data_IF_132160622914
#
_entry.id   IF_132160622914
#
_cell.length_a   1.000
_cell.length_b   1.000
_cell.length_c   1.000
_cell.angle_alpha   90.00
_cell.angle_beta   90.00
_cell.angle_gamma   90.00
#
_symmetry.space_group_name_H-M   'P 1'
#
loop_
_entity.id
_entity.type
_entity.pdbx_description
1 polymer ?
#
# COMPACT_ATOMS: atom_id res chain seq x y z
N UNK A 1 -7.90 -0.85 26.11
CA UNK A 1 -6.71 -0.98 26.37
C UNK A 1 -5.76 -0.32 26.87
N UNK A 2 -5.08 0.10 27.42
CA UNK A 2 -4.42 2.15 27.45
C UNK A 2 -2.96 1.47 26.94
N UNK A 3 -2.70 0.34 26.32
CA UNK A 3 -1.53 0.63 25.52
C UNK A 3 -1.69 1.07 24.04
N UNK A 4 -2.63 0.09 23.34
CA UNK A 4 -3.71 0.64 22.03
C UNK A 4 -4.19 1.27 21.39
N UNK A 5 -5.06 2.19 22.59
CA UNK A 5 -6.03 2.96 22.33
C UNK A 5 -5.24 4.47 21.78
N UNK A 6 -4.28 4.90 22.43
CA UNK A 6 -3.64 5.94 21.86
C UNK A 6 -3.55 6.11 20.41
N UNK A 7 -2.42 5.26 20.08
CA UNK A 7 -2.29 4.61 18.81
C UNK A 7 -4.03 4.99 17.61
N UNK A 8 -4.60 4.23 18.59
CA UNK A 8 -6.10 4.21 17.59
C UNK A 8 -6.83 5.70 17.38
N UNK A 9 -6.64 6.68 18.38
CA UNK A 9 -7.22 7.84 18.83
C UNK A 9 -5.91 9.16 17.63
N UNK A 10 -5.02 8.31 17.81
CA UNK A 10 -3.52 8.99 17.01
C UNK A 10 -4.13 8.86 15.40
N UNK A 11 -3.90 7.72 14.92
CA UNK A 11 -4.32 7.46 13.57
C UNK A 11 -5.62 8.39 13.34
N UNK A 12 -6.61 8.20 13.85
CA UNK A 12 -7.89 8.87 13.67
C UNK A 12 -7.86 10.20 13.59
N UNK A 13 -7.07 10.82 14.22
CA UNK A 13 -6.70 12.06 14.75
C UNK A 13 -5.99 12.55 13.04
N UNK A 14 -4.79 11.75 12.62
CA UNK A 14 -3.71 12.24 11.78
C UNK A 14 -5.36 11.88 10.43
N UNK A 15 -5.95 11.25 10.25
CA UNK A 15 -6.72 10.96 9.34
C UNK A 15 -7.29 12.33 8.95
N UNK A 16 -8.39 12.76 9.90
CA UNK A 16 -9.31 13.54 9.88
C UNK A 16 -8.72 15.43 9.63
N UNK A 17 -7.59 15.13 10.23
CA UNK A 17 -6.97 16.35 9.81
C UNK A 17 -6.12 16.39 9.14
N UNK A 18 -5.90 15.42 8.16
CA UNK A 18 -5.47 15.40 6.39
C UNK A 18 -6.28 15.34 5.69
N UNK A 19 -7.46 15.00 6.29
CA UNK A 19 -8.53 14.98 4.96
C UNK A 19 -9.01 16.33 4.84
N UNK A 20 -9.62 16.74 3.28
CA UNK A 20 -10.88 18.20 3.62
C UNK A 20 -12.18 17.60 3.49
N UNK A 21 -12.25 16.59 3.38
CA UNK A 21 -14.01 16.08 3.50
C UNK A 21 -14.00 15.08 4.48
N UNK A 22 -15.50 14.66 4.69
CA UNK A 22 -15.41 13.12 5.91
C UNK A 22 -15.06 12.42 5.39
N UNK A 23 -14.07 11.58 6.01
CA UNK A 23 -13.44 9.85 4.67
C UNK A 23 -14.49 9.01 5.03
N UNK A 24 -14.17 8.28 4.14
CA UNK A 24 -15.06 7.09 3.45
C UNK A 24 -14.95 6.18 4.99
N UNK A 25 -15.86 5.05 5.47
CA UNK A 25 -15.75 4.01 6.50
C UNK A 25 -14.56 2.97 5.66
N UNK A 26 -14.25 3.02 4.73
CA UNK A 26 -13.02 2.18 4.37
C UNK A 26 -11.76 2.82 4.66
N UNK A 27 -11.86 4.70 4.11
CA UNK A 27 -10.71 5.26 5.04
C UNK A 27 -10.18 4.97 6.07
N UNK A 28 -11.32 5.20 6.90
CA UNK A 28 -11.36 4.92 8.55
C UNK A 28 -10.47 3.57 8.82
N UNK A 29 -11.25 2.26 8.41
CA UNK A 29 -10.99 1.40 8.75
C UNK A 29 -9.14 1.32 8.00
N UNK A 30 -8.55 1.61 6.72
CA UNK A 30 -7.50 1.64 6.39
C UNK A 30 -6.51 2.30 7.38
N UNK A 31 -6.69 3.14 8.16
CA UNK A 31 -6.22 4.64 8.31
C UNK A 31 -5.92 3.77 10.04
N UNK A 32 -6.73 3.31 10.68
CA UNK A 32 -6.68 2.64 11.98
C UNK A 32 -5.85 0.87 11.83
N UNK A 33 -5.66 0.50 10.45
CA UNK A 33 -4.59 -0.64 10.12
C UNK A 33 -2.93 -0.21 10.98
N UNK A 34 -2.35 -1.56 11.66
CA UNK A 34 -1.39 -1.27 11.95
C UNK A 34 -1.35 -0.89 13.61
N UNK A 35 -2.53 -0.47 14.04
CA UNK A 35 -2.89 -0.57 15.79
C UNK A 35 -3.36 -2.24 16.09
N UNK A 36 -2.50 -3.29 16.19
CA UNK A 36 -3.36 -4.05 16.54
C UNK A 36 -3.51 -4.34 18.28
N UNK A 37 -4.69 -4.83 18.34
CA UNK A 37 -5.29 -5.15 19.53
C UNK A 37 -5.77 -6.73 19.86
N UNK A 38 -5.51 -6.55 20.61
CA UNK A 38 -6.14 -8.45 21.20
C UNK A 38 -7.17 -8.61 22.11
N UNK A 39 -7.86 -7.37 22.46
CA UNK A 39 -8.71 -7.37 23.65
C UNK A 39 -10.13 -7.30 22.94
N UNK A 40 -10.74 -6.50 22.09
CA UNK A 40 -11.45 -5.85 21.28
C UNK A 40 -12.23 -6.47 20.37
N UNK A 41 -11.22 -7.40 19.24
CA UNK A 41 -11.93 -7.52 18.04
C UNK A 41 -12.07 -6.25 17.16
N UNK A 42 -11.49 -5.30 17.39
CA UNK A 42 -11.86 -4.35 16.82
C UNK A 42 -12.87 -3.31 16.45
N UNK A 43 -13.70 -4.35 16.71
CA UNK A 43 -15.45 -4.07 16.11
C UNK A 43 -15.99 -2.13 16.70
N UNK A 44 -15.77 -2.82 18.41
CA UNK A 44 -16.13 -1.58 18.57
C UNK A 44 -15.34 -0.37 18.12
N UNK A 45 -14.14 -0.39 18.40
CA UNK A 45 -13.46 0.45 17.88
C UNK A 45 -13.98 1.10 16.32
N UNK A 46 -14.11 0.56 15.30
CA UNK A 46 -14.36 0.74 14.20
C UNK A 46 -15.75 1.29 14.03
N UNK A 47 -16.91 0.70 15.13
CA UNK A 47 -18.09 1.09 15.22
C UNK A 47 -18.33 3.35 15.91
N UNK A 48 -16.97 3.00 16.65
CA UNK A 48 -16.65 4.42 17.53
C UNK A 48 -16.26 5.35 16.69
N UNK A 49 -15.86 4.99 15.50
CA UNK A 49 -15.29 5.64 14.46
C UNK A 49 -15.56 5.85 13.02
N UNK A 50 -17.22 5.11 13.54
CA UNK A 50 -17.68 5.68 12.17
C UNK A 50 -18.70 6.93 12.18
N UNK A 51 -18.68 7.40 12.96
CA UNK A 51 -19.65 8.65 13.89
C UNK A 51 -18.87 9.55 12.45
N UNK A 52 -17.61 9.39 12.12
CA UNK A 52 -17.17 10.50 11.43
C UNK A 52 -16.98 10.74 10.11
N UNK A 53 -17.67 8.99 9.53
CA UNK A 53 -17.30 9.02 8.26
C UNK A 53 -18.92 9.88 7.49
N UNK A 54 -18.63 10.09 6.44
CA UNK A 54 -19.41 10.27 4.80
C UNK A 54 -20.57 9.55 5.50
N UNK A 55 -21.79 9.97 5.50
CA UNK A 55 -23.08 9.70 5.44
C UNK A 55 -23.66 8.92 4.16
N UNK A 56 -23.42 8.87 3.31
CA UNK A 56 -23.86 8.76 1.97
C UNK A 56 -23.47 7.26 1.57
N UNK A 57 -22.75 6.15 2.52
CA UNK A 57 -21.99 5.03 2.24
C UNK A 57 -23.57 3.75 2.86
N UNK A 58 -24.33 3.67 1.65
CA UNK A 58 -25.35 2.93 2.20
C UNK A 58 -25.13 1.62 2.44
N UNK A 59 -24.07 0.92 2.35
CA UNK A 59 -23.09 -0.40 2.53
C UNK A 59 -23.04 -1.01 4.07
N UNK A 60 -23.23 0.17 5.22
CA UNK A 60 -23.01 -0.48 6.24
C UNK A 60 -23.82 0.31 7.39
N UNK A 61 -24.81 1.04 6.86
CA UNK A 61 -26.07 1.52 7.41
C UNK A 61 -27.35 0.72 8.05
N UNK A 62 -27.20 -0.61 7.55
CA UNK A 62 -28.49 -1.35 7.84
C UNK A 62 -28.41 -2.68 8.55
N UNK A 63 -26.63 -1.92 9.84
CA UNK A 63 -26.65 -3.23 11.02
C UNK A 63 -26.56 -2.91 12.06
N UNK A 64 -27.21 -1.21 11.94
CA UNK A 64 -26.76 -0.55 13.67
C UNK A 64 -27.82 0.61 13.40
N UNK A 65 -28.99 0.71 13.09
CA UNK A 65 -30.10 1.58 12.95
C UNK A 65 -31.71 0.71 13.13
N UNK A 66 -31.37 -0.50 14.16
CA UNK A 66 -32.66 -0.57 14.96
C UNK A 66 -32.46 0.49 16.13
N UNK A 67 -32.65 1.44 16.24
CA UNK A 67 -33.07 2.49 17.72
C UNK A 67 -33.36 1.62 18.69
N UNK A 68 -33.00 0.64 20.00
CA UNK A 68 -33.07 0.12 20.44
C UNK A 68 -34.54 1.42 21.45
N UNK A 69 -35.64 1.23 21.27
CA UNK A 69 -36.82 1.88 22.18
C UNK A 69 -35.73 2.16 23.86
N UNK A 70 -35.97 3.06 24.02
CA UNK A 70 -35.13 3.79 24.58
C UNK A 70 -35.02 3.39 26.38
N UNK A 71 -35.87 1.74 26.51
CA UNK A 71 -35.73 1.43 27.94
C UNK A 71 -35.32 -0.53 28.07
N UNK A 72 -34.46 -0.36 26.90
CA UNK A 72 -34.05 -2.11 26.95
C UNK A 72 -32.39 -2.07 26.35
N UNK A 73 -31.52 -1.66 27.60
CA UNK A 73 -29.90 -1.71 26.67
C UNK A 73 -29.50 -3.31 27.17
N UNK A 74 -29.03 -3.72 26.13
CA UNK A 74 -28.80 -4.86 25.98
C UNK A 74 -27.50 -5.11 26.37
N UNK A 75 -26.58 -5.74 27.12
CA UNK A 75 -25.19 -5.59 27.44
C UNK A 75 -24.77 -6.55 26.54
N UNK A 76 -23.82 -6.22 25.61
CA UNK A 76 -23.07 -7.26 24.63
C UNK A 76 -22.17 -7.85 24.89
N UNK A 77 -21.43 -8.19 26.23
CA UNK A 77 -21.04 -8.96 27.09
C UNK A 77 -21.69 -10.01 27.07
N UNK A 78 -23.21 -9.80 27.69
CA UNK A 78 -24.01 -11.07 28.37
C UNK A 78 -25.02 -11.34 27.75
N UNK A 79 -25.58 -10.73 26.58
CA UNK A 79 -26.80 -10.47 26.33
C UNK A 79 -27.97 -10.73 26.74
N UNK A 80 -27.95 -9.76 27.96
CA UNK A 80 -29.23 -9.73 29.20
C UNK A 80 -29.12 -8.26 29.00
N UNK A 81 -30.45 -7.63 29.31
CA UNK A 81 -30.84 -6.20 29.63
C UNK A 81 -29.25 -6.01 31.22
N UNK A 82 -29.21 -5.04 30.82
CA UNK A 82 -28.28 -4.63 31.28
C UNK A 82 -28.25 -3.51 32.37
N UNK A 83 -28.12 -3.32 33.75
CA UNK A 83 -28.59 -2.94 34.92
C UNK A 83 -27.25 -1.61 34.93
N UNK A 84 -26.24 -1.81 34.14
CA UNK A 84 -24.99 -0.61 34.22
C UNK A 84 -25.18 0.34 33.74
N UNK A 85 -26.46 0.42 32.73
CA UNK A 85 -27.22 1.13 32.26
C UNK A 85 -28.04 2.09 32.79
N UNK A 86 -28.86 1.89 33.38
CA UNK A 86 -29.82 2.33 34.76
C UNK A 86 -29.39 2.89 35.42
N UNK A 87 -29.63 4.77 35.04
CA UNK A 87 -29.55 6.03 36.49
C UNK A 87 -29.83 5.40 37.93
N UNK A 88 -28.91 4.88 38.36
CA UNK A 88 -29.11 5.47 40.16
C UNK A 88 -29.91 6.34 40.49
N UNK A 89 -31.04 6.30 41.19
CA UNK A 89 -31.45 7.79 41.19
C UNK A 89 -30.59 8.55 41.95
N UNK A 90 -29.78 9.76 41.74
CA UNK A 90 -29.31 10.83 41.89
C UNK A 90 -29.70 11.48 43.48
N UNK A 91 -29.25 10.86 44.69
CA UNK A 91 -29.98 12.01 45.88
C UNK A 91 -29.36 13.35 45.67
N UNK A 92 -30.10 14.45 45.52
CA UNK A 92 -29.96 15.31 45.51
C UNK A 92 -29.12 16.16 46.48
N UNK A 93 -27.70 16.20 46.19
CA UNK A 93 -27.25 16.83 47.05
C UNK A 93 -26.41 17.90 46.00
N UNK A 94 -25.86 19.04 46.67
CA UNK A 94 -25.23 20.20 45.72
C UNK A 94 -24.33 19.94 45.81
N UNK A 95 -23.54 19.78 44.46
CA UNK A 95 -22.44 20.13 44.01
C UNK A 95 -22.31 20.36 42.56
N UNK A 96 -21.36 21.10 42.32
CA UNK A 96 -20.82 21.90 41.13
C UNK A 96 -20.45 20.94 40.42
N UNK A 97 -20.02 21.75 38.70
CA UNK A 97 -19.41 20.73 37.73
C UNK A 97 -20.08 19.58 36.90
N UNK A 98 -21.04 20.03 36.16
CA UNK A 98 -21.96 19.34 35.41
C UNK A 98 -20.66 18.38 34.40
N UNK A 99 -20.30 17.29 34.60
CA UNK A 99 -19.98 16.30 33.36
C UNK A 99 -21.12 15.51 33.27
N UNK A 100 -22.14 16.05 31.98
CA UNK A 100 -22.94 15.68 31.45
C UNK A 100 -23.07 14.17 30.72
N UNK A 101 -22.51 13.14 31.69
CA UNK A 101 -22.37 11.63 30.90
C UNK A 101 -23.59 11.36 29.72
N UNK A 102 -24.25 11.95 28.93
CA UNK A 102 -24.54 11.99 27.68
C UNK A 102 -23.65 11.82 26.71
N UNK A 103 -22.81 10.93 26.02
CA UNK A 103 -22.19 10.45 25.40
C UNK A 103 -23.25 10.51 24.08
N UNK A 104 -23.94 11.11 22.97
CA UNK A 104 -24.37 11.39 22.01
C UNK A 104 -23.59 11.45 21.18
N UNK A 105 -23.44 10.56 20.45
CA UNK A 105 -22.42 10.33 19.28
C UNK A 105 -22.23 11.58 18.91
N UNK A 106 -21.30 12.27 18.56
CA UNK A 106 -21.14 13.80 17.99
C UNK A 106 -21.17 13.05 16.48
N UNK A 107 -21.66 13.19 15.42
CA UNK A 107 -21.91 13.31 14.64
C UNK A 107 -20.72 14.51 13.54
N UNK A 108 -20.39 13.71 12.31
CA UNK A 108 -19.60 14.78 11.52
C UNK A 108 -20.30 16.18 11.05
N UNK A 109 -21.57 16.41 11.16
CA UNK A 109 -22.13 17.51 10.91
C UNK A 109 -22.11 18.81 12.07
N UNK A 110 -21.72 18.08 13.71
CA UNK A 110 -22.27 18.33 14.62
C UNK A 110 -20.86 19.39 15.09
N UNK A 111 -19.46 19.19 14.36
CA UNK A 111 -18.17 19.52 14.32
C UNK A 111 -17.80 19.99 13.31
N UNK A 112 -18.19 21.44 13.82
CA UNK A 112 -17.73 22.69 12.34
C UNK A 112 -16.71 22.44 11.53
N UNK A 113 -17.30 22.27 10.41
CA UNK A 113 -15.88 21.49 9.31
C UNK A 113 -15.20 22.45 8.99
N UNK A 114 -15.97 24.19 9.11
CA UNK A 114 -14.83 25.66 8.98
C UNK A 114 -13.31 25.40 10.14
N UNK A 115 -13.68 24.79 11.21
CA UNK A 115 -12.76 24.82 12.14
C UNK A 115 -11.64 23.76 11.54
N UNK A 116 -11.63 22.91 11.01
CA UNK A 116 -10.26 22.34 10.47
C UNK A 116 -10.24 22.63 9.27
N UNK A 117 -10.46 23.39 8.38
CA UNK A 117 -9.92 23.86 7.13
C UNK A 117 -9.20 24.81 7.53
N UNK A 118 -9.25 25.84 9.11
CA UNK A 118 -8.77 26.94 9.52
C UNK A 118 -7.66 26.68 10.70
N UNK A 119 -7.58 25.56 10.92
CA UNK A 119 -6.57 25.11 12.15
C UNK A 119 -5.43 24.44 11.34
N UNK A 120 -4.48 25.34 11.70
CA UNK A 120 -3.06 25.09 11.42
C UNK A 120 -2.78 23.68 12.26
N UNK A 121 -1.89 22.96 11.31
CA UNK A 121 -1.38 21.99 11.72
C UNK A 121 -0.09 22.63 12.37
N UNK A 122 0.61 22.60 13.88
CA UNK A 122 1.29 22.86 14.26
C UNK A 122 2.79 22.00 14.18
N UNK A 123 3.13 22.66 13.09
CA UNK A 123 4.33 22.35 12.19
C UNK A 123 5.42 23.24 12.40
N UNK A 124 6.66 22.91 12.58
CA UNK A 124 7.67 24.28 12.68
C UNK A 124 8.19 24.76 11.61
N UNK A 125 7.62 26.22 11.82
CA UNK A 125 8.32 27.20 10.43
C UNK A 125 9.62 26.72 9.95
N UNK A 126 10.00 26.89 10.42
CA UNK A 126 11.98 26.50 10.37
C UNK A 126 12.24 25.21 9.58
N UNK A 127 10.75 24.53 9.69
CA UNK A 127 11.35 22.80 9.28
C UNK A 127 10.41 23.13 7.78
N UNK A 128 9.11 24.03 7.76
CA UNK A 128 9.04 24.19 6.05
C UNK A 128 9.89 24.70 5.05
N UNK A 129 10.67 25.92 5.93
CA UNK A 129 11.89 26.97 5.04
C UNK A 129 13.21 26.37 5.06
N UNK A 130 13.24 25.11 5.62
CA UNK A 130 14.57 24.45 5.46
C UNK A 130 15.00 24.02 4.07
N UNK A 131 15.91 24.34 3.42
CA UNK A 131 16.35 23.79 2.10
C UNK A 131 16.81 22.23 2.67
N UNK A 132 16.66 21.74 1.78
CA UNK A 132 17.12 20.18 1.61
C UNK A 132 19.09 20.53 0.76
N UNK A 133 19.43 20.03 1.93
CA UNK A 133 21.10 20.18 1.30
C UNK A 133 21.39 18.37 1.39
N UNK A 134 22.82 18.50 0.50
CA UNK A 134 23.47 16.70 0.33
C UNK A 134 23.76 16.85 1.90
N UNK A 135 23.43 15.38 2.16
CA UNK A 135 24.35 15.05 3.20
C UNK A 135 25.68 14.45 2.95
N UNK A 136 26.22 13.76 3.90
CA UNK A 136 27.50 13.32 3.80
C UNK A 136 27.84 12.82 5.17
N UNK A 137 27.49 11.81 5.27
CA UNK A 137 27.91 11.44 7.33
C UNK A 137 28.59 10.62 7.11
N UNK A 138 29.40 10.53 8.55
CA UNK A 138 30.53 9.42 8.94
C UNK A 138 29.92 8.83 10.33
N UNK A 139 29.12 7.26 10.52
CA UNK A 139 29.04 6.95 11.63
C UNK A 139 30.39 5.80 12.59
N UNK A 140 29.48 5.53 13.78
CA UNK A 140 30.75 4.55 14.09
C UNK A 140 30.88 3.55 13.11
N UNK A 141 32.16 2.90 13.18
CA UNK A 141 32.79 1.53 12.62
C UNK A 141 32.97 2.43 11.42
N UNK A 142 32.81 3.28 10.79
CA UNK A 142 33.60 3.69 9.26
C UNK A 142 32.07 3.92 8.54
N UNK A 143 31.02 3.34 9.31
CA UNK A 143 29.66 3.62 7.92
C UNK A 143 29.95 4.88 7.58
N UNK A 144 29.59 4.49 6.04
CA UNK A 144 29.29 5.85 5.65
C UNK A 144 27.48 6.01 4.74
N UNK A 145 26.84 7.29 5.15
CA UNK A 145 25.69 7.76 4.90
C UNK A 145 25.69 8.94 3.85
N UNK A 146 24.92 8.75 2.90
CA UNK A 146 24.65 9.74 2.16
C UNK A 146 23.90 10.15 1.50
N UNK A 147 23.03 11.04 1.25
CA UNK A 147 21.96 11.74 0.66
C UNK A 147 21.95 12.68 -0.51
N UNK A 148 22.57 12.36 -1.43
CA UNK A 148 22.66 13.24 -2.92
C UNK A 148 21.18 14.09 -2.78
N UNK A 149 21.10 14.66 -3.76
CA UNK A 149 19.96 15.75 -4.23
C UNK A 149 19.97 15.51 -5.96
N UNK A 150 20.34 14.76 -6.90
CA UNK A 150 20.30 14.56 -8.14
C UNK A 150 21.10 13.64 -8.40
N UNK A 151 20.28 13.02 -9.35
CA UNK A 151 20.40 11.78 -9.87
C UNK A 151 22.31 11.47 -10.80
N UNK A 152 22.88 12.71 -11.32
CA UNK A 152 23.85 12.92 -11.77
C UNK A 152 25.11 12.40 -10.38
N UNK A 153 24.65 12.93 -8.84
CA UNK A 153 25.63 12.76 -7.92
C UNK A 153 25.20 11.02 -7.42
N UNK A 154 24.09 10.49 -7.71
CA UNK A 154 23.53 9.29 -7.28
C UNK A 154 24.42 8.28 -8.57
N UNK A 155 24.80 8.40 -9.56
CA UNK A 155 25.50 7.57 -10.18
C UNK A 155 26.65 7.88 -9.99
N UNK A 156 27.63 8.96 -9.58
CA UNK A 156 28.83 9.23 -9.12
C UNK A 156 28.86 8.42 -7.56
N UNK A 157 28.22 8.20 -7.17
CA UNK A 157 28.69 7.76 -5.41
C UNK A 157 28.59 6.29 -6.26
N UNK A 158 27.77 5.66 -6.89
CA UNK A 158 27.36 4.29 -7.06
C UNK A 158 28.71 3.56 -7.73
N UNK A 159 29.09 4.34 -8.73
CA UNK A 159 30.56 4.04 -9.52
C UNK A 159 31.24 3.87 -8.46
N UNK A 160 31.80 4.89 -7.13
CA UNK A 160 32.87 4.70 -5.97
C UNK A 160 32.37 3.97 -5.52
N UNK A 161 31.29 3.49 -4.98
CA UNK A 161 30.54 2.60 -4.25
C UNK A 161 29.98 1.61 -4.63
N UNK A 162 30.22 0.50 -5.60
CA UNK A 162 29.62 -0.13 -6.57
C UNK A 162 28.97 -1.18 -5.50
N UNK A 163 28.95 -1.63 -4.44
CA UNK A 163 28.29 -2.18 -2.60
C UNK A 163 27.50 -1.71 -2.24
N UNK A 164 27.07 -0.38 -2.52
CA UNK A 164 26.48 0.56 -1.76
C UNK A 164 25.21 0.57 -1.38
N UNK A 165 24.29 0.00 -0.30
CA UNK A 165 23.08 -0.03 -0.53
C UNK A 165 22.51 1.29 -0.55
N UNK A 166 21.22 1.29 -1.54
CA UNK A 166 20.21 2.23 -1.50
C UNK A 166 18.86 2.06 -0.91
N UNK A 167 18.38 3.34 0.06
CA UNK A 167 17.58 3.48 0.94
C UNK A 167 16.81 4.63 0.54
N UNK A 168 15.74 4.07 0.28
CA UNK A 168 14.38 4.84 0.65
C UNK A 168 13.50 4.96 1.88
N UNK A 169 13.10 3.95 2.17
CA UNK A 169 12.14 3.85 3.77
C UNK A 169 12.52 3.32 4.55
N UNK A 170 13.43 2.06 4.28
CA UNK A 170 14.35 1.54 5.34
C UNK A 170 13.96 0.51 5.80
N UNK A 171 12.49 -0.02 5.13
CA UNK A 171 11.73 -1.13 5.19
C UNK A 171 12.23 -2.35 5.40
N UNK A 172 13.16 -3.12 4.51
CA UNK A 172 13.84 -3.95 4.56
C UNK A 172 15.29 -3.87 5.02
N UNK A 173 15.84 -3.07 4.56
CA UNK A 173 17.55 -2.53 5.23
C UNK A 173 17.44 -2.18 6.58
N UNK A 174 16.58 -2.09 7.18
CA UNK A 174 16.71 -1.89 8.83
C UNK A 174 16.29 -3.12 9.40
N UNK A 175 15.55 -4.03 8.73
CA UNK A 175 15.38 -5.76 9.04
C UNK A 175 16.38 -6.08 9.24
N UNK A 176 17.44 -6.26 7.64
CA UNK A 176 18.81 -6.85 7.48
C UNK A 176 19.79 -5.87 8.76
N UNK A 177 19.87 -5.23 8.81
CA UNK A 177 21.08 -4.22 9.80
C UNK A 177 20.73 -4.65 11.17
N UNK A 178 19.20 -4.54 11.96
CA UNK A 178 18.80 -4.56 13.20
C UNK A 178 18.76 -5.94 13.95
N UNK A 179 18.22 -6.98 12.60
CA UNK A 179 17.75 -7.95 13.18
C UNK A 179 18.76 -9.80 12.54
N UNK A 180 19.08 -9.14 11.03
CA UNK A 180 20.20 -10.00 10.55
C UNK A 180 21.52 -9.76 10.91
N UNK A 181 22.04 -8.64 11.72
CA UNK A 181 23.10 -8.03 11.86
C UNK A 181 23.70 -7.51 10.44
N UNK A 182 23.39 -7.69 9.36
CA UNK A 182 24.41 -7.74 8.21
C UNK A 182 24.40 -5.65 7.95
N UNK A 183 26.27 -5.70 8.06
CA UNK A 183 26.64 -4.53 7.69
C UNK A 183 26.76 -4.01 6.19
N UNK A 184 26.62 -2.71 6.17
CA UNK A 184 26.40 -2.31 5.43
C UNK A 184 27.54 -1.25 5.37
N UNK A 185 28.75 -1.03 4.86
CA UNK A 185 29.55 0.02 4.54
C UNK A 185 29.24 1.74 4.26
N UNK A 186 28.55 1.55 3.39
CA UNK A 186 28.11 2.78 2.48
C UNK A 186 26.39 2.40 2.17
N UNK A 187 25.82 3.51 3.04
CA UNK A 187 24.13 3.03 2.74
C UNK A 187 24.21 4.88 1.68
N UNK A 188 23.37 4.56 0.72
CA UNK A 188 22.94 6.09 -0.13
C UNK A 188 21.36 5.97 0.03
N UNK A 189 20.92 7.33 0.64
CA UNK A 189 19.52 7.53 0.38
C UNK A 189 19.21 8.49 -0.68
N UNK A 190 18.37 7.93 -1.37
CA UNK A 190 17.63 8.31 -3.03
C UNK A 190 16.48 9.09 -2.94
N UNK A 191 16.01 9.44 -1.49
CA UNK A 191 14.61 10.00 -1.25
C UNK A 191 13.99 11.17 -2.19
N UNK A 192 15.33 11.56 -2.47
CA UNK A 192 15.07 13.22 -2.65
C UNK A 192 15.57 13.30 -4.17
N UNK A 193 15.78 12.14 -5.14
CA UNK A 193 16.19 12.30 -6.05
C UNK A 193 15.15 12.55 -7.05
N UNK A 194 14.48 13.66 -7.97
CA UNK A 194 13.85 13.92 -9.00
C UNK A 194 13.29 13.07 -9.99
N UNK A 195 13.84 12.84 -10.59
CA UNK A 195 13.95 11.26 -11.49
C UNK A 195 13.47 9.98 -11.25
N UNK A 196 13.88 9.67 -9.91
CA UNK A 196 13.78 8.38 -9.18
C UNK A 196 11.93 8.23 -8.39
N UNK A 197 11.46 9.58 -8.44
CA UNK A 197 10.48 9.82 -7.71
C UNK A 197 9.09 10.69 -8.59
N UNK A 198 9.63 9.84 -9.70
CA UNK A 198 8.47 10.42 -11.15
C UNK A 198 7.43 9.64 -11.43
N UNK A 199 6.49 10.54 -11.50
CA UNK A 199 4.73 9.43 -11.49
C UNK A 199 4.08 9.92 -12.16
N UNK A 200 3.97 9.51 -13.88
CA UNK A 200 3.34 10.01 -14.88
C UNK A 200 3.07 9.73 -15.75
N UNK A 201 1.81 9.77 -15.95
CA UNK A 201 0.40 9.15 -16.86
C UNK A 201 0.82 9.57 -18.13
N UNK A 202 1.26 8.79 -18.60
CA UNK A 202 1.38 8.81 -20.60
C UNK A 202 0.38 7.90 -21.41
N UNK A 203 0.10 8.38 -22.63
CA UNK A 203 -0.56 7.45 -23.73
C UNK A 203 -0.78 6.25 -23.43
N UNK A 204 0.41 5.95 -23.26
CA UNK A 204 0.76 4.23 -23.44
C UNK A 204 0.70 3.10 -22.04
N UNK A 205 0.47 4.13 -20.90
CA UNK A 205 1.44 4.16 -20.14
C UNK A 205 1.39 4.35 -18.89
N UNK A 206 1.92 4.02 -17.77
CA UNK A 206 2.23 4.86 -16.68
C UNK A 206 3.71 4.59 -16.16
N UNK A 207 4.64 5.95 -16.76
CA UNK A 207 6.12 6.02 -16.01
C UNK A 207 6.06 6.01 -14.59
N UNK A 208 6.54 5.50 -13.62
CA UNK A 208 6.73 5.17 -12.29
C UNK A 208 8.30 5.12 -11.52
N UNK A 209 8.77 6.21 -10.82
CA UNK A 209 10.31 6.30 -10.77
C UNK A 209 10.42 5.22 -9.13
N UNK A 210 11.69 4.53 -9.48
CA UNK A 210 11.95 3.38 -8.12
C UNK A 210 12.06 3.69 -6.97
N UNK A 211 12.21 5.05 -6.64
CA UNK A 211 11.31 6.23 -5.24
C UNK A 211 10.60 6.24 -5.09
N UNK A 212 9.59 6.05 -5.80
CA UNK A 212 8.12 6.51 -5.58
C UNK A 212 7.90 5.16 -4.41
N UNK A 213 6.94 6.24 -3.07
CA UNK A 213 6.41 5.27 -2.27
C UNK A 213 4.70 4.50 -2.57
N UNK A 214 5.02 3.00 -2.07
CA UNK A 214 3.72 2.50 -2.41
C UNK A 214 2.27 3.42 -1.77
N UNK A 215 2.31 3.58 -0.82
CA UNK A 215 1.05 4.74 -0.58
C UNK A 215 0.73 5.97 -1.84
N UNK A 216 1.72 6.75 -2.32
CA UNK A 216 2.04 7.65 -3.37
C UNK A 216 0.96 6.74 -5.14
N UNK A 217 1.90 5.49 -4.96
CA UNK A 217 1.28 4.79 -6.08
C UNK A 217 -0.04 4.27 -6.42
N UNK A 218 -0.55 4.00 -5.06
CA UNK A 218 -2.30 3.49 -4.26
C UNK A 218 -2.60 4.50 -4.75
N UNK A 219 -2.57 5.84 -4.51
CA UNK A 219 -3.54 7.12 -4.87
C UNK A 219 -3.44 7.35 -6.10
N UNK A 220 -2.35 7.39 -7.12
CA UNK A 220 -2.00 7.35 -8.07
C UNK A 220 -3.05 6.40 -9.09
N UNK A 221 -2.93 4.99 -8.48
CA UNK A 221 -3.51 4.24 -9.33
C UNK A 221 -5.40 4.50 -8.99
N UNK A 222 -5.71 4.92 -7.72
CA UNK A 222 -7.22 5.18 -7.81
C UNK A 222 -7.48 6.20 -8.98
N UNK A 223 -6.86 6.94 -8.56
CA UNK A 223 -6.82 8.49 -9.41
C UNK A 223 -7.18 8.30 -11.22
N UNK A 224 -6.25 7.06 -11.07
CA UNK A 224 -6.58 6.93 -13.18
C UNK A 224 -7.07 5.83 -13.20
N UNK A 225 -7.72 4.96 -12.28
CA UNK A 225 -9.15 4.13 -12.58
C UNK A 225 -10.29 5.20 -12.56
N UNK A 226 -10.56 6.36 -11.56
CA UNK A 226 -11.67 7.23 -12.26
C UNK A 226 -11.65 7.89 -13.11
N UNK A 227 -10.14 8.40 -13.59
CA UNK A 227 -9.74 9.24 -14.75
C UNK A 227 -10.37 8.60 -16.08
N UNK A 228 -9.79 7.17 -16.52
CA UNK A 228 -9.39 6.43 -17.57
C UNK A 228 -10.42 4.94 -17.23
N UNK A 229 -10.44 4.27 -19.12
CA UNK A 229 -11.48 3.62 -19.41
C UNK A 229 -11.00 2.18 -18.40
N UNK A 230 -12.59 1.43 -17.85
CA UNK A 230 -12.24 0.14 -17.13
C UNK A 230 -11.32 -0.66 -18.00
N UNK A 231 -11.26 -1.13 -19.25
CA UNK A 231 -10.23 -1.77 -19.49
C UNK A 231 -9.31 -1.26 -19.24
N UNK A 232 -8.16 -0.46 -19.41
CA UNK A 232 -6.86 0.07 -19.59
C UNK A 232 -6.54 0.09 -18.30
N UNK A 233 -7.54 0.26 -17.46
CA UNK A 233 -6.89 0.47 -16.22
C UNK A 233 -7.11 -1.43 -14.79
N UNK A 234 -7.03 -2.37 -15.88
CA UNK A 234 -7.31 -3.88 -15.45
C UNK A 234 -6.07 -3.71 -14.73
N UNK A 235 -4.68 -3.53 -15.24
CA UNK A 235 -3.65 -3.54 -14.12
C UNK A 235 -3.31 -2.75 -13.07
N UNK A 236 -3.87 -1.72 -13.21
CA UNK A 236 -4.24 -0.76 -11.76
C UNK A 236 -4.75 -1.64 -10.64
N UNK A 237 -6.41 -1.38 -11.35
CA UNK A 237 -7.07 -2.18 -10.00
C UNK A 237 -6.69 -3.74 -9.40
N UNK A 238 -5.83 -4.65 -9.96
CA UNK A 238 -4.91 -5.84 -9.72
C UNK A 238 -4.19 -4.93 -8.43
N UNK A 239 -3.22 -3.73 -9.17
CA UNK A 239 -2.33 -3.28 -8.18
C UNK A 239 -2.80 -2.83 -6.84
N UNK A 240 -4.33 -2.05 -7.05
CA UNK A 240 -5.01 -1.30 -6.27
C UNK A 240 -5.53 -2.41 -5.09
N UNK A 241 -6.15 -3.67 -5.56
CA UNK A 241 -6.58 -4.65 -4.57
C UNK A 241 -4.75 -5.31 -3.65
N UNK A 242 -4.33 -6.01 -4.50
CA UNK A 242 -2.95 -6.21 -3.73
C UNK A 242 -2.68 -5.43 -2.93
N UNK A 243 -2.02 -3.92 -3.42
CA UNK A 243 -1.57 -3.19 -2.25
C UNK A 243 -2.27 -2.66 -0.61
N UNK A 244 -3.93 -3.26 -0.74
CA UNK A 244 -4.81 -2.69 0.41
C UNK A 244 -4.07 -4.02 1.19
N UNK A 245 -3.94 -5.14 0.55
CA UNK A 245 -3.07 -6.23 1.65
C UNK A 245 -2.47 -6.25 2.01
N UNK A 246 -0.91 -5.13 0.83
CA UNK A 246 0.10 -5.18 1.51
C UNK A 246 0.50 -4.22 2.61
N UNK A 247 1.47 -5.16 3.99
CA UNK A 247 1.39 -4.55 5.16
C UNK A 247 0.43 -3.56 5.65
N UNK A 248 1.16 -2.69 6.87
CA UNK A 248 0.05 -1.49 6.90
C UNK A 248 0.39 -0.01 6.28
N UNK A 249 -0.60 0.71 6.28
CA UNK A 249 0.03 2.04 5.98
C UNK A 249 1.01 2.74 6.38
N UNK A 250 1.52 2.45 7.73
CA UNK A 250 2.86 2.77 8.10
C UNK A 250 3.66 2.47 7.34
N UNK A 251 3.70 1.35 6.84
CA UNK A 251 5.10 0.91 5.98
C UNK A 251 4.69 1.41 4.81
N UNK A 252 3.39 1.29 3.96
CA UNK A 252 3.40 1.48 2.49
C UNK A 252 3.95 3.46 1.98
N UNK A 253 3.64 3.91 3.87
CA UNK A 253 3.82 5.06 3.39
C UNK A 253 5.59 5.51 3.29
N UNK A 254 6.36 4.61 3.71
CA UNK A 254 7.65 4.44 3.19
C UNK A 254 8.38 3.89 2.36
N UNK A 255 8.22 2.46 2.11
CA UNK A 255 8.57 1.57 1.49
C UNK A 255 7.70 2.04 0.06
N UNK A 256 9.01 1.39 -0.74
CA UNK A 256 9.13 2.30 -2.36
C UNK A 256 9.02 0.95 -3.39
N UNK A 257 8.33 1.80 -4.68
CA UNK A 257 8.83 0.15 -5.58
C UNK A 257 9.59 -0.35 -6.19
N UNK A 258 10.89 0.57 -6.01
CA UNK A 258 12.39 -0.11 -6.44
C UNK A 258 12.79 -0.96 -5.70
N UNK A 259 12.37 -0.44 -4.23
CA UNK A 259 12.99 -1.65 -2.91
C UNK A 259 12.60 -2.84 -2.71
N UNK A 260 10.94 -2.81 -3.05
CA UNK A 260 10.30 -3.92 -3.25
C UNK A 260 10.54 -4.85 -4.15
N UNK A 261 10.98 -4.09 -5.55
CA UNK A 261 11.22 -5.09 -6.60
C UNK A 261 12.58 -5.53 -6.53
N UNK A 262 13.51 -4.74 -5.94
CA UNK A 262 15.32 -5.11 -5.99
C UNK A 262 15.58 -5.91 -4.72
N UNK A 263 14.51 -6.35 -3.48
CA UNK A 263 14.63 -6.91 -2.65
C UNK A 263 14.49 -8.19 -3.23
N UNK A 264 13.87 -8.62 -4.55
CA UNK A 264 13.52 -9.47 -5.61
C UNK A 264 12.73 -11.11 -4.20
N UNK A 265 12.76 -10.77 -3.08
CA UNK A 265 11.57 -11.73 -2.96
C UNK A 265 10.29 -13.00 -3.13
N UNK A 266 10.67 -13.98 -3.05
CA UNK A 266 10.19 -14.78 -3.62
C UNK A 266 8.52 -14.74 -3.12
N UNK A 267 7.89 -14.33 -2.26
CA UNK A 267 6.79 -14.21 -1.51
C UNK A 267 6.22 -12.65 -2.13
N UNK A 268 6.91 -11.90 -2.71
CA UNK A 268 6.61 -10.35 -2.91
C UNK A 268 5.15 -10.01 -3.88
N UNK A 269 4.65 -9.74 -2.89
CA UNK A 269 3.07 -9.07 -3.20
C UNK A 269 2.67 -8.48 -4.16
N UNK A 270 4.35 -8.10 -4.90
CA UNK A 270 3.81 -7.12 -6.30
C UNK A 270 4.62 -7.81 -7.33
N UNK A 271 5.46 -8.57 -7.67
CA UNK A 271 6.83 -8.98 -8.38
C UNK A 271 5.68 -9.86 -9.67
N UNK A 272 5.06 -10.78 -9.10
CA UNK A 272 3.89 -11.91 -9.74
C UNK A 272 3.15 -10.54 -10.89
N UNK A 273 2.91 -10.00 -10.33
CA UNK A 273 1.94 -8.51 -11.34
C UNK A 273 2.65 -7.86 -11.82
N UNK A 274 3.87 -7.57 -11.44
CA UNK A 274 4.53 -6.42 -12.70
C UNK A 274 5.05 -7.52 -13.72
N UNK A 275 5.24 -8.68 -13.42
CA UNK A 275 5.85 -9.38 -14.16
C UNK A 275 4.30 -10.17 -14.90
N UNK A 276 3.16 -10.03 -14.71
CA UNK A 276 2.03 -10.24 -15.42
C UNK A 276 1.35 -9.54 -16.48
N UNK A 277 1.63 -8.16 -15.67
CA UNK A 277 1.02 -6.58 -16.34
C UNK A 277 2.16 -6.65 -17.66
N UNK A 278 3.03 -7.15 -18.00
CA UNK A 278 3.94 -6.78 -18.80
C UNK A 278 4.98 -5.69 -18.61
N UNK A 279 5.09 -5.21 -17.44
CA UNK A 279 6.01 -3.94 -16.86
C UNK A 279 7.54 -4.19 -17.35
N UNK A 280 8.01 -3.00 -18.04
CA UNK A 280 8.99 -2.87 -18.44
C UNK A 280 10.04 -1.94 -17.23
N UNK A 281 11.00 -2.57 -16.52
CA UNK A 281 11.66 -1.79 -16.10
C UNK A 281 13.04 -0.99 -16.52
N UNK A 282 13.65 0.27 -16.35
CA UNK A 282 14.17 1.28 -16.82
C UNK A 282 15.43 1.10 -15.89
N UNK A 283 16.61 0.78 -16.38
CA UNK A 283 17.50 0.71 -15.76
C UNK A 283 18.60 1.44 -16.24
N UNK A 284 19.41 2.13 -15.27
CA UNK A 284 20.62 3.21 -16.18
C UNK A 284 22.14 2.75 -15.38
N UNK A 285 23.00 2.73 -16.48
CA UNK A 285 24.05 2.61 -15.73
C UNK A 285 24.79 3.84 -15.46
N UNK A 286 26.31 4.06 -14.81
CA UNK A 286 26.95 5.10 -13.78
C UNK A 286 27.62 5.77 -14.99
N UNK A 287 27.33 5.74 -16.19
CA UNK A 287 27.73 6.46 -17.71
C UNK A 287 26.38 7.37 -18.02
N UNK A 288 25.26 6.76 -17.66
CA UNK A 288 24.16 7.47 -17.93
C UNK A 288 23.13 7.46 -19.22
N UNK A 289 23.65 5.66 -19.43
CA UNK A 289 23.32 4.79 -20.52
C UNK A 289 21.54 4.14 -20.00
N UNK A 290 20.51 4.09 -20.73
CA UNK A 290 19.72 3.38 -20.14
C UNK A 290 19.29 2.25 -20.79
N UNK A 291 18.86 0.85 -20.05
CA UNK A 291 18.58 0.03 -20.50
C UNK A 291 16.91 -0.56 -20.24
N UNK A 292 15.93 -1.06 -21.05
CA UNK A 292 15.10 -1.90 -20.75
C UNK A 292 14.98 -3.16 -20.54
N UNK A 293 14.37 -3.45 -19.89
CA UNK A 293 14.00 -4.68 -19.97
C UNK A 293 12.51 -5.17 -19.37
N UNK A 294 12.07 -6.54 -19.76
CA UNK A 294 10.48 -7.20 -18.83
C UNK A 294 11.10 -7.30 -17.79
N UNK A 295 9.79 -7.11 -16.87
CA UNK A 295 10.03 -7.52 -15.31
C UNK A 295 9.61 -9.06 -15.82
N UNK A 296 9.47 -9.68 -16.28
CA UNK A 296 9.81 -10.86 -16.18
C UNK A 296 10.75 -11.73 -16.40
N UNK A 297 12.05 -10.80 -17.28
CA UNK A 297 13.43 -11.28 -16.92
C UNK A 297 14.53 -10.64 -16.16
N UNK A 298 13.96 -10.06 -14.79
CA UNK A 298 14.62 -9.39 -14.15
C UNK A 298 14.96 -10.09 -12.61
N UNK A 299 13.93 -10.83 -12.49
CA UNK A 299 14.12 -11.92 -11.37
C UNK A 299 15.35 -13.24 -11.84
N UNK A 300 16.25 -13.16 -11.14
CA UNK A 300 17.78 -14.83 -11.76
C UNK A 300 17.56 -15.29 -10.35
N UNK A 301 16.89 -15.33 -9.18
CA UNK A 301 17.00 -16.30 -8.18
C UNK A 301 16.49 -15.58 -6.56
N UNK A 302 16.76 -16.51 -5.88
CA UNK A 302 16.62 -16.31 -4.17
C UNK A 302 17.27 -14.99 -4.01
N UNK A 303 16.75 -13.45 -4.06
CA UNK A 303 16.91 -12.38 -3.92
C UNK A 303 17.80 -11.85 -4.70
N UNK A 304 17.99 -12.24 -6.00
CA UNK A 304 18.77 -12.15 -7.14
C UNK A 304 17.70 -11.42 -8.40
N UNK A 305 18.64 -10.58 -8.90
CA UNK A 305 18.39 -9.28 -9.85
C UNK A 305 19.14 -9.11 -10.95
N UNK A 306 18.81 -8.84 -12.16
CA UNK A 306 19.78 -8.75 -13.59
C UNK A 306 19.81 -7.20 -13.20
N UNK A 307 20.65 -6.74 -12.61
CA UNK A 307 21.10 -5.51 -11.87
C UNK A 307 22.62 -5.67 -12.02
N UNK A 308 23.96 -4.73 -12.76
CA UNK A 308 24.87 -5.02 -12.63
C UNK A 308 25.47 -4.08 -11.48
N UNK A 309 26.35 -4.44 -11.20
CA UNK A 309 27.35 -3.24 -9.72
C UNK A 309 27.37 -1.84 -10.01
N UNK A 310 26.85 -1.68 -11.33
CA UNK A 310 27.40 0.05 -11.67
C UNK A 310 25.89 0.40 -11.89
N UNK A 311 24.70 -0.44 -11.89
CA UNK A 311 23.76 -0.05 -12.37
C UNK A 311 22.69 0.61 -11.52
N UNK A 312 21.43 0.73 -11.76
CA UNK A 312 20.51 1.24 -11.15
C UNK A 312 18.92 0.82 -11.11
N UNK A 313 18.14 0.88 -10.54
CA UNK A 313 16.35 0.49 -11.24
C UNK A 313 16.02 2.12 -11.60
N UNK A 314 15.66 2.75 -12.48
CA UNK A 314 15.56 4.27 -12.72
C UNK A 314 14.02 4.08 -12.36
N UNK A 315 13.09 3.52 -13.36
CA UNK A 315 11.78 3.35 -13.12
C UNK A 315 11.24 1.77 -13.55
N UNK A 316 9.92 1.80 -13.61
CA UNK A 316 9.16 1.13 -14.00
C UNK A 316 7.88 1.91 -14.67
N UNK A 317 7.76 1.23 -16.35
CA UNK A 317 7.31 1.77 -17.24
C UNK A 317 5.74 0.40 -16.92
N UNK A 318 4.60 -0.05 -16.85
CA UNK A 318 3.33 -0.08 -16.56
C UNK A 318 2.31 0.37 -17.65
N UNK A 319 1.89 -0.95 -18.98
CA UNK A 319 1.87 -0.61 -20.02
C UNK A 319 -0.14 -0.19 -19.59
N UNK A 320 -0.51 0.22 -20.43
CA UNK A 320 -2.06 0.07 -20.55
C UNK A 320 -3.04 -1.18 -20.91
N UNK A 321 -3.80 -1.66 -20.10
CA UNK A 321 -3.99 -3.10 -20.86
C UNK A 321 -4.65 -3.00 -22.04
N UNK A 322 -5.00 -3.50 -22.79
CA UNK A 322 -5.84 -3.79 -24.62
C UNK A 322 -7.31 -4.13 -23.83
N UNK A 323 -8.32 -3.65 -24.93
CA UNK A 323 -9.37 -4.24 -24.45
C UNK A 323 -9.30 -5.59 -24.81
N UNK A 324 -10.69 -6.11 -23.87
CA UNK A 324 -10.64 -7.84 -23.25
C UNK A 324 -8.60 -8.32 -23.04
N UNK A 325 -7.96 -7.02 -22.18
CA UNK A 325 -7.11 -7.68 -21.72
C UNK A 325 -7.55 -8.12 -20.08
N UNK A 326 -7.45 -8.80 -19.16
CA UNK A 326 -7.28 -8.93 -17.94
C UNK A 326 -6.45 -9.07 -17.08
N UNK A 327 -6.48 -8.66 -16.19
CA UNK A 327 -5.58 -8.72 -15.01
C UNK A 327 -5.73 -9.11 -13.48
N UNK A 328 -5.72 -9.75 -12.65
CA UNK A 328 -6.04 -10.22 -11.75
C UNK A 328 -4.67 -10.96 -10.66
N UNK A 329 -5.09 -9.99 -9.10
CA UNK A 329 -4.14 -10.61 -8.49
C UNK A 329 -4.79 -11.79 -7.29
N UNK A 330 -4.16 -12.13 -6.72
CA UNK A 330 -4.44 -13.34 -5.70
C UNK A 330 -3.89 -13.23 -4.35
N UNK A 331 -3.52 -13.22 -3.46
CA UNK A 331 -2.69 -13.66 -1.86
C UNK A 331 -3.61 -14.42 -1.41
N UNK A 332 -2.77 -15.61 -0.56
CA UNK A 332 -3.19 -16.54 0.50
C UNK A 332 -2.03 -16.36 1.63
N UNK A 333 -2.60 -15.87 2.42
CA UNK A 333 -1.93 -15.44 3.85
C UNK A 333 -2.82 -15.99 5.14
N UNK A 334 -1.62 -16.49 6.45
CA UNK A 334 -2.31 -16.67 7.69
C UNK A 334 -3.69 -15.71 8.23
N UNK A 335 -3.19 -14.67 7.85
CA UNK A 335 -3.84 -13.23 8.45
C UNK A 335 -4.44 -12.76 6.98
N UNK A 336 -5.33 -12.11 7.08
CA UNK A 336 -6.32 -11.25 6.10
C UNK A 336 -5.34 -9.67 5.57
N UNK A 337 -4.97 -9.24 7.30
CA UNK A 337 -4.29 -7.85 6.89
C UNK A 337 -2.68 -8.21 7.65
N UNK A 338 -1.85 -7.46 7.12
CA UNK A 338 -0.65 -7.29 7.86
C UNK A 338 -0.23 -8.28 7.45
N UNK A 339 0.10 -9.49 7.02
CA UNK A 339 0.71 -10.41 6.95
C UNK A 339 1.34 -10.90 5.29
N UNK A 340 2.42 -11.77 5.64
CA UNK A 340 3.42 -12.08 4.36
C UNK A 340 2.34 -13.07 3.73
N UNK A 341 2.80 -13.08 2.55
CA UNK A 341 2.39 -14.00 1.21
C UNK A 341 2.33 -15.45 1.75
N UNK A 342 2.18 -17.27 1.95
CA UNK A 342 2.32 -18.12 1.59
C UNK A 342 2.63 -18.64 0.23
N UNK A 343 1.44 -17.95 -0.83
CA UNK A 343 1.83 -18.12 -1.73
C UNK A 343 0.89 -16.78 -2.50
N UNK A 344 1.10 -16.54 -3.55
CA UNK A 344 0.14 -15.22 -4.62
C UNK A 344 0.57 -15.07 -5.59
N UNK A 345 -0.22 -14.48 -6.63
CA UNK A 345 -0.26 -14.78 -7.99
C UNK A 345 -0.86 -13.28 -8.44
N UNK A 346 -0.03 -13.01 -9.85
CA UNK A 346 -0.80 -12.33 -10.45
C UNK A 346 -0.38 -12.91 -12.23
N UNK A 347 -2.39 -12.86 -12.79
CA UNK A 347 -2.34 -13.60 -14.06
C UNK A 347 -3.19 -12.64 -14.92
N UNK A 348 -2.64 -12.67 -15.97
CA UNK A 348 -3.28 -11.64 -17.15
C UNK A 348 -3.48 -12.76 -18.08
N UNK A 349 -4.88 -12.65 -19.39
CA UNK A 349 -5.46 -13.20 -19.98
C UNK A 349 -5.66 -12.36 -21.26
N UNK A 350 -5.54 -11.85 -22.43
CA UNK A 350 -6.02 -11.51 -23.01
C UNK A 350 -6.55 -11.90 -24.42
N UNK A 351 -7.97 -11.73 -24.75
CA UNK A 351 -8.80 -12.73 -25.69
C UNK A 351 -9.30 -11.49 -26.95
N UNK A 352 -9.32 -12.76 -27.97
CA UNK A 352 -9.86 -11.94 -29.22
C UNK A 352 -10.77 -12.71 -29.30
N UNK A 353 -11.93 -12.20 -30.11
CA UNK A 353 -13.06 -12.83 -30.55
C UNK A 353 -12.86 -13.12 -32.21
N UNK A 354 -12.96 -14.70 -32.21
CA UNK A 354 -12.72 -15.41 -33.26
C UNK A 354 -13.73 -16.14 -33.85
N UNK A 355 -14.69 -15.87 -34.81
CA UNK A 355 -15.81 -16.49 -35.16
C UNK A 355 -16.85 -16.79 -34.03
N UNK A 356 -16.81 -15.62 -33.24
CA UNK A 356 -18.11 -15.63 -31.96
C UNK A 356 -17.84 -16.64 -31.23
N UNK A 357 -16.64 -16.82 -31.23
CA UNK A 357 -16.25 -17.20 -29.76
C UNK A 357 -14.48 -16.67 -29.17
N UNK A 358 -14.63 -16.65 -27.95
CA UNK A 358 -13.63 -15.47 -27.22
C UNK A 358 -12.03 -16.82 -27.25
N UNK A 359 -11.29 -16.44 -27.68
CA UNK A 359 -10.18 -17.16 -27.49
C UNK A 359 -8.79 -16.33 -27.14
N UNK A 360 -8.20 -17.40 -26.29
CA UNK A 360 -7.07 -16.74 -25.75
C UNK A 360 -5.80 -16.73 -26.33
N UNK A 361 -5.06 -15.17 -26.82
CA UNK A 361 -4.12 -14.91 -27.83
C UNK A 361 -3.12 -14.07 -27.14
N UNK A 362 -3.10 -14.14 -26.01
CA UNK A 362 -2.29 -13.99 -24.92
C UNK A 362 -2.19 -14.38 -23.64
N UNK A 363 -1.52 -14.99 -22.53
CA UNK A 363 -1.90 -15.29 -21.53
C UNK A 363 -0.43 -14.93 -20.53
N UNK A 364 -0.55 -14.59 -19.42
CA UNK A 364 0.73 -14.92 -18.12
C UNK A 364 0.23 -15.05 -17.27
N UNK A 365 0.82 -16.06 -16.71
CA UNK A 365 0.18 -16.65 -14.84
C UNK A 365 1.67 -17.01 -14.28
N UNK A 366 1.68 -16.14 -13.11
CA UNK A 366 3.02 -15.87 -12.24
C UNK A 366 2.95 -16.08 -11.02
N UNK A 367 3.31 -17.05 -10.13
CA UNK A 367 3.31 -17.41 -9.08
C UNK A 367 4.46 -16.71 -8.36
N UNK A 368 3.90 -16.15 -6.93
CA UNK A 368 5.14 -16.22 -5.83
C UNK A 368 4.81 -17.66 -4.94
N UNK A 369 6.22 -17.64 -4.24
CA UNK A 369 6.12 -18.66 -3.01
C UNK A 369 6.34 -20.44 -3.73
N UNK A 370 6.29 -20.34 -4.70
CA UNK A 370 6.05 -21.72 -5.18
C UNK A 370 7.76 -21.99 -5.85
N UNK A 371 9.08 -21.34 -5.60
CA UNK A 371 9.94 -21.02 -6.40
C UNK A 371 11.07 -20.27 -5.42
N UNK A 372 12.30 -20.25 -5.68
CA UNK A 372 13.35 -18.96 -5.15
C UNK A 372 12.89 -17.85 -5.73
N UNK A 373 12.00 -17.22 -6.72
CA UNK A 373 11.59 -16.45 -7.68
C UNK A 373 10.20 -16.51 -8.13
N UNK A 374 9.87 -15.40 -8.13
CA UNK A 374 8.31 -15.12 -8.82
C UNK A 374 8.51 -15.69 -10.35
N UNK A 375 7.42 -17.08 -10.08
CA UNK A 375 8.02 -17.90 -11.47
C UNK A 375 6.68 -17.99 -12.68
N UNK A 376 6.74 -17.54 -13.64
CA UNK A 376 5.92 -17.70 -14.77
C UNK A 376 5.59 -19.46 -15.50
N UNK A 377 4.35 -19.84 -14.95
CA UNK A 377 3.89 -21.00 -15.47
C UNK A 377 3.97 -21.32 -16.64
N UNK A 378 4.55 -21.36 -17.06
CA UNK A 378 4.86 -21.47 -18.88
C UNK A 378 4.23 -22.61 -19.29
N UNK A 379 3.94 -23.83 -18.68
CA UNK A 379 2.86 -24.72 -18.65
C UNK A 379 1.66 -24.82 -19.37
N UNK A 380 1.39 -23.69 -18.38
CA UNK A 380 -0.06 -23.36 -18.29
C UNK A 380 -0.52 -22.06 -19.41
N UNK A 381 0.60 -21.13 -19.42
CA UNK A 381 0.41 -20.52 -20.93
C UNK A 381 0.28 -20.79 -22.51
N UNK A 382 1.48 -21.69 -22.57
CA UNK A 382 1.44 -22.60 -23.53
C UNK A 382 0.05 -23.28 -23.76
N UNK A 383 -0.28 -23.76 -23.02
CA UNK A 383 -1.70 -24.99 -22.66
C UNK A 383 -3.04 -23.69 -22.72
N UNK A 384 -3.40 -22.44 -22.09
CA UNK A 384 -4.42 -21.61 -22.79
C UNK A 384 -4.13 -21.39 -23.92
N UNK A 385 -2.83 -20.61 -24.78
CA UNK A 385 -3.09 -19.74 -25.48
C UNK A 385 -3.70 -20.71 -27.18
N UNK A 386 -4.43 -19.89 -28.11
CA UNK A 386 -5.14 -20.45 -28.80
C UNK A 386 -6.49 -21.15 -28.90
N UNK A 387 -6.79 -21.68 -27.53
CA UNK A 387 -7.69 -22.25 -27.11
C UNK A 387 -9.26 -21.19 -26.96
N UNK A 388 -10.24 -21.56 -27.06
CA UNK A 388 -11.71 -20.92 -26.63
C UNK A 388 -11.73 -20.86 -24.80
N UNK A 389 -12.07 -19.35 -24.56
CA UNK A 389 -11.91 -19.22 -23.47
C UNK A 389 -13.55 -19.70 -23.00
N UNK A 390 -13.47 -20.71 -21.88
CA UNK A 390 -14.60 -21.60 -21.21
C UNK A 390 -14.60 -22.45 -19.90
N UNK A 391 -15.42 -22.88 -19.26
CA UNK A 391 -15.36 -23.59 -18.24
C UNK A 391 -14.43 -25.02 -18.46
N UNK A 392 -14.30 -25.47 -19.46
CA UNK A 392 -13.49 -26.70 -20.10
C UNK A 392 -12.24 -26.41 -19.90
N UNK A 393 -11.85 -25.37 -20.72
CA UNK A 393 -10.27 -24.91 -20.62
C UNK A 393 -10.17 -25.05 -19.21
N UNK A 394 -10.96 -23.99 -18.04
CA UNK A 394 -10.25 -23.61 -16.68
C UNK A 394 -9.79 -25.35 -16.41
N UNK A 395 -10.84 -26.25 -16.60
CA UNK A 395 -10.78 -27.50 -15.79
C UNK A 395 -9.26 -28.22 -16.19
N UNK A 396 -8.72 -28.16 -17.77
CA UNK A 396 -7.53 -28.06 -18.52
C UNK A 396 -6.42 -27.73 -17.68
N UNK A 397 -6.69 -26.55 -17.13
CA UNK A 397 -5.29 -25.56 -16.79
C UNK A 397 -4.96 -26.10 -15.26
#
# INVERSE_FOLDING_TARGET
CGVVTPGFIMSMYALLRSSQTPPSEEQIEESLAGNLCRCTGYRPIIDAFRVFAKTNDLLYTNHSLNKPKEDEFICPSTGKPCSCGTKAAIDEGPTKSGCSNGHTPLSYSEIDGSAYTNKELIFPPELLLRRLTYLNLTGFGGLKWYRPLTLQHVLVLKARYPNAKFIVGNTEVGIETRLKRIQYPVLISVIHIPELNTLSVKDDGLEIGSAVRLSELLETFRRVTSERSSYETSSCRAFIEQLKWFAGTQIRNVASVGGNICTASPISDLNPLWMAARAKFRIIDCKGNIXTTLAENFFLGYRKVDLASDEILLSVFLPWARPFEHVKEFKQAHRRDDDIAIVNAGMRVYLENKDRNWVVSDASVVYGGVAPLSLTASRTKDFLIGKSWNKELLKGA
#
